data_IF_555427149499
#
_entry.id   IF_555427149499
#
_cell.length_a   1.000
_cell.length_b   1.000
_cell.length_c   1.000
_cell.angle_alpha   90.00
_cell.angle_beta   90.00
_cell.angle_gamma   90.00
#
_symmetry.space_group_name_H-M   'P 1'
#
loop_
_entity.id
_entity.type
_entity.pdbx_description
1 polymer ?
#
# COMPACT_ATOMS: atom_id res chain seq x y z
N UNK A 1 0.99 14.74 -24.61
CA UNK A 1 0.41 14.46 -23.66
C UNK A 1 0.84 14.63 -22.13
N UNK A 2 0.30 15.99 -21.11
CA UNK A 2 0.89 15.93 -19.99
C UNK A 2 1.16 14.74 -19.36
N UNK A 3 1.93 14.93 -18.77
CA UNK A 3 2.69 13.70 -17.69
C UNK A 3 1.73 13.35 -16.17
N UNK A 4 0.56 12.67 -15.92
CA UNK A 4 0.07 12.39 -14.77
C UNK A 4 0.95 11.83 -13.27
N UNK A 5 0.97 13.00 -12.53
CA UNK A 5 1.70 12.86 -11.52
C UNK A 5 0.94 12.11 -10.35
N UNK A 6 1.51 10.83 -9.76
CA UNK A 6 0.66 10.47 -8.24
C UNK A 6 1.72 10.37 -7.25
N UNK A 7 1.12 10.33 -6.28
CA UNK A 7 2.02 10.02 -4.94
C UNK A 7 1.51 9.12 -4.33
N UNK A 8 2.33 7.70 -4.53
CA UNK A 8 2.23 6.29 -3.58
C UNK A 8 2.10 6.36 -2.08
N UNK A 9 1.35 5.95 -1.59
CA UNK A 9 1.40 5.83 -0.08
C UNK A 9 1.46 4.94 0.39
N UNK A 10 3.04 4.48 1.11
CA UNK A 10 3.19 3.07 1.72
C UNK A 10 3.30 3.01 3.20
N UNK A 11 2.57 2.10 4.04
CA UNK A 11 2.54 2.23 5.59
C UNK A 11 3.22 0.47 6.09
N UNK A 12 4.36 0.25 6.42
CA UNK A 12 4.97 -1.45 5.92
C UNK A 12 4.19 -1.89 7.48
N UNK A 13 4.15 -3.31 7.36
CA UNK A 13 3.56 -4.15 8.64
C UNK A 13 4.89 -4.02 9.75
N UNK A 14 5.94 -4.01 9.84
CA UNK A 14 6.77 -3.61 10.73
C UNK A 14 6.48 -2.11 11.81
N UNK A 15 5.37 -1.20 11.31
CA UNK A 15 5.13 -0.19 12.03
C UNK A 15 6.41 0.78 12.20
N UNK A 16 7.53 1.10 11.13
CA UNK A 16 8.45 1.71 11.28
C UNK A 16 8.48 3.48 10.42
N UNK A 17 7.18 4.10 9.54
CA UNK A 17 7.21 4.55 8.76
C UNK A 17 6.35 4.96 7.88
N UNK A 18 6.26 6.11 7.39
CA UNK A 18 5.42 6.06 6.11
C UNK A 18 6.69 6.07 4.98
N UNK A 19 6.43 5.79 3.40
CA UNK A 19 7.07 5.38 2.36
C UNK A 19 6.53 6.35 1.68
N UNK A 20 6.55 7.29 1.04
CA UNK A 20 6.19 7.87 -0.32
C UNK A 20 6.89 7.69 -1.37
N UNK A 21 6.00 7.53 -2.67
CA UNK A 21 7.13 7.80 -3.89
C UNK A 21 6.15 8.58 -4.97
N UNK A 22 6.80 10.12 -5.46
CA UNK A 22 6.28 10.71 -6.59
C UNK A 22 6.34 9.54 -7.65
N UNK A 23 5.42 9.33 -8.65
CA UNK A 23 5.34 8.53 -10.16
C UNK A 23 4.87 9.21 -10.92
N UNK A 24 5.34 9.45 -12.14
CA UNK A 24 5.07 10.01 -13.01
C UNK A 24 4.75 8.92 -14.43
N UNK A 25 3.31 9.49 -15.25
CA UNK A 25 3.03 8.34 -16.18
C UNK A 25 3.16 9.22 -17.31
N UNK A 26 3.73 8.69 -18.66
CA UNK A 26 3.78 9.53 -19.91
C UNK A 26 3.80 7.97 -21.04
N UNK A 27 2.95 8.11 -21.96
CA UNK A 27 3.01 7.40 -23.25
C UNK A 27 3.36 5.78 -22.54
N UNK A 28 2.26 5.69 -21.09
CA UNK A 28 2.36 3.91 -21.37
C UNK A 28 3.67 3.44 -20.54
N UNK A 29 4.13 4.30 -19.96
CA UNK A 29 5.59 4.35 -19.15
C UNK A 29 5.58 5.02 -17.68
N UNK A 30 5.75 4.33 -16.62
CA UNK A 30 5.53 4.12 -15.06
C UNK A 30 6.82 5.08 -14.73
N UNK A 31 7.71 5.83 -14.45
CA UNK A 31 8.94 6.64 -14.04
C UNK A 31 8.53 6.90 -12.42
N UNK A 32 9.02 6.45 -11.42
CA UNK A 32 9.69 6.75 -9.94
C UNK A 32 10.58 8.11 -10.51
N UNK A 33 9.82 9.30 -9.85
CA UNK A 33 10.55 10.83 -9.73
C UNK A 33 11.22 11.02 -8.70
N UNK A 34 10.67 10.72 -7.54
CA UNK A 34 11.20 10.91 -5.98
C UNK A 34 10.48 10.41 -4.85
N UNK A 35 11.48 10.35 -3.84
CA UNK A 35 11.01 9.65 -2.71
C UNK A 35 11.56 10.01 -1.32
N UNK A 36 10.37 9.86 -0.64
CA UNK A 36 10.18 10.29 0.85
C UNK A 36 10.09 9.19 1.67
N UNK A 37 10.50 9.25 3.23
CA UNK A 37 10.56 8.10 4.14
C UNK A 37 10.34 9.14 5.64
N UNK A 38 9.56 8.70 6.22
CA UNK A 38 9.46 9.51 7.97
C UNK A 38 9.28 8.36 9.08
N UNK A 39 9.72 8.54 9.79
CA UNK A 39 9.43 7.54 10.99
C UNK A 39 8.35 7.42 11.37
N UNK A 40 7.60 6.56 12.37
CA UNK A 40 6.85 6.83 13.20
C UNK A 40 7.47 7.27 14.25
N UNK A 41 7.00 8.30 15.19
CA UNK A 41 6.88 8.14 16.93
C UNK A 41 7.04 6.80 17.60
N UNK A 42 7.52 7.06 18.67
CA UNK A 42 7.38 5.53 19.07
C UNK A 42 5.61 5.64 19.89
N UNK A 43 5.09 6.74 20.46
CA UNK A 43 3.78 6.65 21.39
C UNK A 43 2.83 6.26 19.65
N UNK A 44 3.24 6.94 18.23
CA UNK A 44 2.46 6.33 17.49
C UNK A 44 2.37 4.92 17.29
N UNK A 45 4.04 4.15 17.09
CA UNK A 45 4.12 2.81 17.09
C UNK A 45 3.07 1.76 17.88
N UNK A 46 3.35 2.57 19.29
CA UNK A 46 2.77 2.03 20.85
C UNK A 46 1.05 2.10 19.99
N UNK A 47 0.56 3.02 19.97
CA UNK A 47 -0.99 2.70 19.76
C UNK A 47 -1.68 2.29 18.23
N UNK A 48 -0.27 1.79 17.24
CA UNK A 48 -1.04 1.36 16.09
C UNK A 48 -0.76 -0.09 16.83
N UNK A 49 0.10 -0.73 17.64
CA UNK A 49 0.14 -1.82 18.00
C UNK A 49 -0.85 -1.95 18.58
N UNK A 50 -1.52 -1.49 19.82
CA UNK A 50 -2.73 -1.61 20.25
C UNK A 50 -3.68 -1.79 20.00
N UNK A 51 -3.96 -0.60 18.56
CA UNK A 51 -5.15 -0.76 17.80
C UNK A 51 -5.37 -2.00 17.15
N UNK A 52 -4.11 -2.60 16.26
CA UNK A 52 -3.81 -3.90 15.89
C UNK A 52 -4.46 -5.09 16.25
N UNK A 53 -4.09 -5.11 17.79
CA UNK A 53 -4.14 -6.09 18.59
C UNK A 53 -5.81 -6.08 18.85
N UNK A 54 -6.51 -5.08 18.96
CA UNK A 54 -8.04 -5.12 19.05
C UNK A 54 -8.87 -5.32 18.05
N UNK A 55 -8.15 -4.88 16.79
CA UNK A 55 -8.80 -5.40 15.40
C UNK A 55 -8.78 -6.71 15.21
N UNK A 56 -7.80 -7.25 15.76
CA UNK A 56 -8.05 -8.98 15.58
C UNK A 56 -8.75 -9.73 16.28
N UNK A 57 -8.55 -9.42 17.61
CA UNK A 57 -9.42 -9.62 18.72
C UNK A 57 -11.13 -9.83 18.18
N UNK A 58 -11.18 -8.64 17.56
CA UNK A 58 -13.08 -8.14 17.03
C UNK A 58 -12.97 -9.20 15.75
N UNK A 59 -12.04 -9.93 15.13
CA UNK A 59 -11.96 -10.70 14.12
C UNK A 59 -12.47 -9.35 12.84
N UNK A 60 -11.91 -8.49 12.74
CA UNK A 60 -11.88 -7.50 11.96
C UNK A 60 -12.92 -6.06 11.77
N UNK A 61 -14.09 -6.75 12.73
CA UNK A 61 -15.10 -6.06 12.90
C UNK A 61 -14.84 -4.06 13.16
N UNK A 62 -14.99 -3.53 12.53
CA UNK A 62 -14.28 -2.18 12.98
C UNK A 62 -15.49 -1.52 13.08
N UNK A 63 -17.08 -1.87 13.23
CA UNK A 63 -17.89 -0.86 13.48
C UNK A 63 -17.80 -1.26 15.38
N UNK A 64 -17.39 -2.24 15.70
CA UNK A 64 -17.11 -2.22 17.24
C UNK A 64 -16.20 -1.23 17.94
N UNK A 65 -15.66 -1.04 17.15
CA UNK A 65 -14.38 -0.01 16.96
C UNK A 65 -14.20 1.53 17.32
N UNK A 66 -15.19 1.99 16.27
CA UNK A 66 -15.24 3.63 16.02
C UNK A 66 -16.04 4.07 16.94
N UNK A 67 -16.94 3.48 17.89
CA UNK A 67 -17.67 3.98 19.04
C UNK A 67 -16.48 3.74 20.37
N UNK A 68 -15.26 3.65 20.12
CA UNK A 68 -14.68 3.88 21.33
C UNK A 68 -13.70 5.16 20.87
N UNK A 69 -13.67 6.29 21.62
CA UNK A 69 -12.47 7.19 21.45
C UNK A 69 -10.81 7.23 20.66
N UNK A 70 -10.45 5.98 21.40
CA UNK A 70 -8.97 5.47 21.28
C UNK A 70 -8.85 5.60 20.17
N UNK A 71 -9.77 4.14 19.49
CA UNK A 71 -9.45 3.24 18.08
C UNK A 71 -9.65 4.94 17.04
N UNK A 72 -10.77 5.82 16.97
CA UNK A 72 -10.55 6.85 16.49
C UNK A 72 -9.39 7.99 16.35
N UNK A 73 -8.87 8.37 17.46
CA UNK A 73 -7.86 9.12 17.72
C UNK A 73 -6.77 8.43 17.09
N UNK A 74 -6.33 7.26 17.71
CA UNK A 74 -5.63 6.72 16.64
C UNK A 74 -5.45 6.28 15.33
N UNK A 75 -6.44 6.54 14.78
CA UNK A 75 -6.28 6.32 13.11
C UNK A 75 -6.14 7.73 12.53
N UNK A 76 -7.13 8.98 13.34
CA UNK A 76 -6.88 10.00 12.81
C UNK A 76 -5.42 10.54 13.35
N UNK A 77 -4.66 10.23 14.67
CA UNK A 77 -3.27 10.65 14.79
C UNK A 77 -2.32 10.03 13.32
N UNK A 78 -2.36 8.91 13.16
CA UNK A 78 -1.46 8.37 12.08
C UNK A 78 -2.25 8.74 10.46
N UNK A 79 -3.37 9.30 10.32
CA UNK A 79 -3.81 9.72 8.99
C UNK A 79 -2.67 11.65 8.81
N UNK A 80 -3.05 12.08 9.99
CA UNK A 80 -2.25 13.55 10.50
C UNK A 80 -0.58 13.16 10.16
N UNK A 81 -0.57 12.43 10.54
CA UNK A 81 1.50 11.99 10.19
C UNK A 81 1.67 12.14 8.49
N UNK A 82 0.83 10.82 8.39
CA UNK A 82 0.57 10.56 6.88
C UNK A 82 0.37 11.76 5.86
N UNK A 83 -0.49 12.79 6.53
CA UNK A 83 -0.60 14.08 5.55
C UNK A 83 0.65 14.91 5.78
N UNK A 84 1.15 15.02 7.12
CA UNK A 84 2.41 16.08 7.46
C UNK A 84 3.80 15.60 6.57
N UNK A 85 3.07 13.73 6.13
CA UNK A 85 4.23 13.60 5.68
C UNK A 85 3.97 14.00 3.74
N UNK A 86 3.45 14.02 3.08
CA UNK A 86 2.74 14.09 2.29
C UNK A 86 3.44 16.14 1.42
N UNK A 87 2.90 16.84 2.95
CA UNK A 87 2.75 17.81 2.99
C UNK A 87 4.40 18.62 2.97
N UNK A 88 5.23 17.83 3.56
CA UNK A 88 6.92 17.75 3.88
C UNK A 88 7.43 18.02 2.43
N UNK A 89 6.72 16.45 2.00
CA UNK A 89 7.71 16.21 0.58
C UNK A 89 7.15 17.47 -0.62
N UNK A 90 6.06 17.66 -0.73
CA UNK A 90 5.66 18.54 -1.88
C UNK A 90 6.45 19.95 -1.50
N UNK A 91 6.77 20.37 -0.13
CA UNK A 91 7.60 21.28 0.10
C UNK A 91 9.01 21.33 -0.08
N UNK A 92 9.54 20.14 0.03
CA UNK A 92 11.35 19.99 0.04
C UNK A 92 11.07 19.63 -1.46
N UNK A 93 10.29 18.73 -2.50
CA UNK A 93 10.56 18.79 -3.98
C UNK A 93 10.63 19.58 -4.65
N UNK A 94 9.47 20.61 -5.01
CA UNK A 94 9.30 21.78 -5.18
C UNK A 94 7.92 21.56 -6.18
N UNK A 95 7.47 20.53 -6.26
CA UNK A 95 6.42 20.08 -6.73
C UNK A 95 5.20 20.74 -5.99
N UNK A 96 3.58 21.75 -5.97
CA UNK A 96 2.76 21.90 -6.05
C UNK A 96 1.90 20.67 -5.87
N UNK A 97 0.33 20.93 -5.14
CA UNK A 97 -0.24 19.79 -4.87
C UNK A 97 -1.37 19.69 -6.05
N UNK A 98 -1.43 20.98 -6.44
CA UNK A 98 -1.71 21.29 -8.31
C UNK A 98 -1.42 20.51 -9.12
N UNK A 99 0.21 19.79 -9.18
CA UNK A 99 0.68 18.57 -10.12
C UNK A 99 0.46 17.51 -9.25
N UNK A 100 -0.14 17.03 -8.64
CA UNK A 100 -0.58 15.80 -7.99
C UNK A 100 -1.89 15.57 -8.49
N UNK A 101 -2.41 14.03 -9.76
CA UNK A 101 -3.57 14.09 -9.87
C UNK A 101 -4.29 13.21 -8.59
N UNK A 102 -3.32 12.75 -8.21
CA UNK A 102 -4.17 11.70 -6.68
C UNK A 102 -3.00 10.85 -5.74
N UNK A 103 -3.42 11.31 -4.52
CA UNK A 103 -2.83 9.95 -3.70
C UNK A 103 -3.13 8.61 -3.36
N UNK A 104 -2.14 7.77 -4.11
CA UNK A 104 -2.48 6.56 -3.95
C UNK A 104 -2.45 5.69 -2.17
N UNK A 105 -2.94 5.97 -0.94
CA UNK A 105 -3.01 5.29 0.21
C UNK A 105 -3.62 4.14 0.29
N UNK A 106 -2.41 3.42 0.79
CA UNK A 106 -2.81 2.48 0.86
C UNK A 106 -3.27 2.01 3.01
N UNK A 107 -3.31 2.68 3.58
CA UNK A 107 -3.26 2.57 5.06
C UNK A 107 -2.37 2.15 5.44
N UNK A 108 -2.77 1.63 6.72
CA UNK A 108 -2.09 0.72 7.73
C UNK A 108 -2.78 -0.60 8.03
N UNK A 109 -2.31 -1.64 7.66
CA UNK A 109 -2.39 -2.82 7.71
C UNK A 109 -2.70 -3.26 8.84
N UNK A 110 -3.37 -3.71 9.52
CA UNK A 110 -3.68 -4.39 10.98
C UNK A 110 -4.59 -5.85 10.79
N UNK A 111 -5.03 -6.37 10.36
CA UNK A 111 -5.74 -6.98 10.00
C UNK A 111 -5.39 -7.93 8.63
N UNK A 112 -5.81 -9.36 8.25
CA UNK A 112 -5.63 -9.85 6.84
C UNK A 112 -6.26 -10.95 6.78
N UNK A 113 -6.91 -11.58 6.29
CA UNK A 113 -8.03 -12.84 6.30
C UNK A 113 -8.27 -13.04 4.48
N UNK A 114 -7.60 -13.63 3.75
CA UNK A 114 -8.08 -14.07 2.94
C UNK A 114 -8.77 -15.09 2.22
N UNK A 115 -9.66 -15.05 1.36
CA UNK A 115 -10.30 -16.14 0.97
C UNK A 115 -9.56 -17.46 0.69
N UNK A 116 -8.09 -17.86 0.40
CA UNK A 116 -7.51 -18.65 0.38
C UNK A 116 -7.22 -19.54 1.69
N UNK A 117 -7.37 -19.08 3.23
CA UNK A 117 -7.75 -19.20 4.71
C UNK A 117 -8.71 -19.55 5.01
N UNK A 118 -10.03 -18.58 4.25
CA UNK A 118 -11.32 -18.76 5.43
C UNK A 118 -12.17 -19.75 5.31
N UNK A 119 -11.96 -20.82 4.72
CA UNK A 119 -12.67 -22.08 5.06
C UNK A 119 -14.13 -21.95 5.14
N UNK A 120 -14.34 -20.92 4.27
CA UNK A 120 -15.55 -21.26 3.80
C UNK A 120 -16.59 -19.95 4.84
N UNK A 121 -15.63 -19.37 5.87
CA UNK A 121 -15.93 -17.89 6.61
C UNK A 121 -15.95 -16.33 5.42
N UNK A 122 -16.47 -15.63 5.84
CA UNK A 122 -16.38 -14.33 4.97
C UNK A 122 -14.29 -14.11 5.12
N UNK A 123 -14.30 -13.35 3.92
CA UNK A 123 -12.72 -13.40 3.93
C UNK A 123 -12.88 -11.77 4.23
N UNK A 124 -11.77 -11.14 4.73
CA UNK A 124 -11.42 -9.66 5.08
C UNK A 124 -10.28 -9.15 4.92
N UNK A 125 -9.96 -7.99 5.12
CA UNK A 125 -8.64 -7.42 4.95
C UNK A 125 -8.66 -5.86 5.73
N UNK A 126 -7.88 -5.54 6.98
CA UNK A 126 -8.20 -4.41 7.37
C UNK A 126 -7.11 -3.33 7.59
N UNK A 127 -7.09 -2.19 6.25
CA UNK A 127 -6.11 -1.16 6.44
C UNK A 127 -7.12 -0.35 7.01
N UNK A 128 -5.96 0.65 8.41
CA UNK A 128 -6.90 1.84 9.00
C UNK A 128 -5.87 3.17 7.93
N UNK A 129 -7.47 3.77 8.50
CA UNK A 129 -6.56 5.19 8.19
C UNK A 129 -8.01 5.88 7.90
N UNK A 130 -8.23 7.15 7.53
CA UNK A 130 -9.58 8.13 7.13
C UNK A 130 -8.68 9.00 5.58
N UNK A 131 -9.36 8.46 4.60
CA UNK A 131 -9.03 8.96 3.32
C UNK A 131 -9.90 10.22 3.09
N UNK A 132 -11.08 10.33 4.00
CA UNK A 132 -11.58 12.06 3.39
C UNK A 132 -10.66 12.75 4.41
N UNK A 133 -10.08 12.66 5.78
CA UNK A 133 -9.13 13.66 6.51
C UNK A 133 -8.16 13.94 5.72
N UNK A 134 -7.18 12.76 5.24
CA UNK A 134 -6.04 12.79 4.32
C UNK A 134 -6.34 13.69 3.48
N UNK A 135 -7.84 13.38 2.78
CA UNK A 135 -7.64 14.72 1.29
C UNK A 135 -7.83 16.15 2.13
N UNK A 136 -8.82 16.08 2.75
CA UNK A 136 -8.76 17.58 3.70
C UNK A 136 -7.54 18.12 4.08
N UNK A 137 -6.74 17.60 4.65
CA UNK A 137 -5.23 17.88 5.23
C UNK A 137 -4.12 18.12 3.66
N UNK A 138 -4.42 17.66 2.84
CA UNK A 138 -3.82 17.48 1.60
C UNK A 138 -4.35 18.41 0.37
N UNK A 139 -5.22 18.82 0.33
CA UNK A 139 -6.43 19.24 -0.76
C UNK A 139 -5.71 18.44 -2.34
N UNK A 140 -5.36 17.32 -1.76
CA UNK A 140 -5.65 16.13 -2.99
C UNK A 140 -6.36 15.26 -3.24
N UNK A 141 -7.01 14.34 -4.40
CA UNK A 141 -7.89 13.60 -4.34
C UNK A 141 -7.18 12.11 -3.56
N UNK A 142 -7.79 11.62 -2.56
CA UNK A 142 -7.21 10.25 -2.56
C UNK A 142 -8.13 9.11 -2.70
N UNK A 143 -6.92 8.00 -3.36
CA UNK A 143 -8.19 6.54 -3.75
C UNK A 143 -7.29 5.72 -2.66
N UNK A 144 -8.24 5.00 -2.25
CA UNK A 144 -7.70 3.81 -1.44
C UNK A 144 -8.32 2.41 -1.08
N UNK A 145 -8.34 1.56 -0.27
CA UNK A 145 -9.43 0.38 0.14
C UNK A 145 -8.72 -0.63 -0.92
N UNK A 146 -8.47 -0.55 -1.77
CA UNK A 146 -7.24 -1.26 -3.09
C UNK A 146 -7.85 -3.11 -2.31
N UNK A 147 -7.28 -3.31 -1.30
CA UNK A 147 -7.42 -4.93 -0.75
C UNK A 147 -8.44 -5.47 -0.37
N UNK A 148 -9.76 -4.47 -0.04
CA UNK A 148 -10.71 -4.63 -0.04
C UNK A 148 -11.66 -4.95 -1.58
N UNK A 149 -11.21 -4.26 -3.15
CA UNK A 149 -11.19 -3.97 -3.67
C UNK A 149 -11.19 -5.42 -4.33
N UNK A 150 -9.68 -6.26 -4.44
CA UNK A 150 -9.40 -6.98 -5.09
C UNK A 150 -9.91 -8.22 -4.54
N UNK A 151 -10.18 -8.55 -3.54
CA UNK A 151 -10.71 -9.39 -2.49
C UNK A 151 -12.79 -9.21 -3.01
N UNK A 152 -13.58 -8.77 -2.85
CA UNK A 152 -14.71 -8.04 -3.75
C UNK A 152 -14.42 -8.80 -5.63
N UNK A 153 -13.11 -8.48 -6.17
CA UNK A 153 -12.98 -8.43 -7.72
C UNK A 153 -12.99 -10.35 -7.59
N UNK A 154 -12.83 -11.25 -6.17
CA UNK A 154 -12.51 -12.54 -6.57
C UNK A 154 -11.26 -12.86 -6.39
N UNK A 155 -9.97 -11.59 -5.85
CA UNK A 155 -9.00 -12.05 -5.33
C UNK A 155 -8.42 -12.41 -4.00
N UNK A 156 -7.15 -12.07 -3.63
CA UNK A 156 -6.51 -12.48 -1.79
C UNK A 156 -6.49 -11.62 -1.49
N UNK A 157 -6.54 -10.27 -2.02
CA UNK A 157 -6.32 -9.02 -1.58
C UNK A 157 -4.10 -8.53 -1.21
N UNK A 158 -4.03 -9.60 -1.52
CA UNK A 158 -2.71 -9.64 -1.64
C UNK A 158 -1.89 -10.90 -2.47
N UNK A 159 -0.48 -10.87 -3.13
CA UNK A 159 0.33 -9.20 -2.97
C UNK A 159 -0.23 -8.14 -3.71
N UNK A 160 -0.26 -7.35 -3.42
CA UNK A 160 -0.61 -6.07 -4.72
C UNK A 160 0.94 -5.58 -5.45
N UNK A 161 2.18 -5.43 -5.51
CA UNK A 161 3.08 -5.66 -6.01
C UNK A 161 3.16 -6.08 -7.47
N UNK A 162 2.62 -7.23 -7.40
CA UNK A 162 2.84 -7.92 -8.97
C UNK A 162 2.66 -6.98 -9.82
N UNK A 163 1.11 -6.16 -9.89
CA UNK A 163 1.23 -5.43 -10.68
C UNK A 163 2.09 -4.13 -11.42
N UNK A 164 2.78 -3.53 -10.26
CA UNK A 164 4.17 -2.82 -10.67
C UNK A 164 5.10 -3.56 -11.46
N UNK A 165 5.84 -4.84 -10.77
CA UNK A 165 6.47 -5.75 -11.16
C UNK A 165 6.45 -6.05 -12.31
N UNK A 166 5.30 -6.38 -12.84
CA UNK A 166 4.91 -6.50 -14.43
C UNK A 166 5.28 -5.27 -15.46
N UNK A 167 5.45 -3.65 -14.82
CA UNK A 167 5.36 -3.13 -15.55
C UNK A 167 7.64 -2.81 -15.56
N UNK A 168 8.25 -3.58 -14.86
CA UNK A 168 9.33 -3.49 -14.34
C UNK A 168 9.68 -4.87 -15.32
N UNK A 169 9.12 -5.43 -15.33
CA UNK A 169 9.37 -6.47 -16.15
C UNK A 169 9.38 -6.43 -17.56
N UNK A 170 8.49 -5.66 -17.89
CA UNK A 170 8.52 -5.46 -19.26
C UNK A 170 9.77 -4.58 -19.72
N UNK A 171 10.57 -3.87 -18.82
CA UNK A 171 11.75 -2.97 -19.46
C UNK A 171 12.94 -4.00 -19.10
N UNK A 172 12.72 -4.72 -18.06
CA UNK A 172 13.92 -5.94 -18.18
C UNK A 172 14.06 -6.30 -19.55
N UNK A 173 12.41 -7.12 -19.87
CA UNK A 173 12.59 -8.28 -21.06
C UNK A 173 12.55 -7.13 -22.22
N UNK A 174 12.89 -5.80 -22.57
CA UNK A 174 13.51 -4.78 -23.39
C UNK A 174 14.66 -5.31 -23.65
N UNK A 175 15.91 -5.36 -22.25
CA UNK A 175 16.77 -5.34 -22.14
C UNK A 175 17.50 -6.86 -21.88
N UNK A 176 16.51 -7.66 -22.58
CA UNK A 176 17.09 -9.64 -22.79
C UNK A 176 16.86 -10.01 -21.52
N UNK A 177 16.44 -9.68 -20.25
CA UNK A 177 16.19 -9.99 -19.08
C UNK A 177 14.85 -10.91 -18.85
N UNK A 178 14.54 -11.89 -19.14
CA UNK A 178 13.16 -12.13 -19.52
C UNK A 178 13.55 -13.51 -19.20
N UNK A 179 12.56 -14.92 -18.21
CA UNK A 179 11.48 -14.46 -17.55
C UNK A 179 12.35 -14.09 -16.17
N UNK A 180 11.26 -13.38 -15.36
CA UNK A 180 11.68 -12.71 -14.27
C UNK A 180 10.96 -12.89 -12.93
N UNK A 181 11.84 -13.03 -11.58
CA UNK A 181 11.79 -12.79 -10.69
C UNK A 181 11.97 -12.11 -9.54
N UNK A 182 10.92 -11.14 -9.02
CA UNK A 182 11.12 -10.34 -7.83
C UNK A 182 10.74 -10.90 -6.56
N UNK A 183 12.04 -10.84 -5.45
CA UNK A 183 11.97 -11.34 -4.40
C UNK A 183 11.79 -9.96 -3.31
N UNK A 184 10.96 -10.05 -2.76
CA UNK A 184 10.44 -8.92 -1.60
C UNK A 184 10.91 -9.75 -0.15
N UNK A 185 12.22 -9.28 0.58
CA UNK A 185 12.90 -9.39 1.54
C UNK A 185 11.87 -8.43 3.20
N UNK A 186 11.07 -8.66 3.32
CA UNK A 186 10.51 -7.96 4.64
C UNK A 186 9.91 -8.93 5.92
N UNK A 187 9.17 -8.49 6.64
CA UNK A 187 8.67 -8.96 7.74
C UNK A 187 8.57 -10.79 7.52
N UNK A 188 7.48 -11.02 6.54
CA UNK A 188 7.44 -11.50 5.22
C UNK A 188 7.91 -11.64 4.25
N UNK A 189 8.81 -12.48 3.33
CA UNK A 189 9.28 -13.00 2.26
C UNK A 189 8.24 -13.04 1.30
N UNK A 190 8.30 -12.35 0.17
CA UNK A 190 7.96 -12.71 -0.38
C UNK A 190 7.91 -13.32 -2.08
N UNK A 191 7.62 -13.56 -3.30
CA UNK A 191 8.43 -13.58 -4.73
C UNK A 191 7.51 -13.29 -5.29
N UNK A 192 7.38 -12.75 -6.64
CA UNK A 192 6.75 -12.96 -7.58
C UNK A 192 7.17 -12.82 -9.01
N UNK A 193 7.04 -14.32 -9.22
CA UNK A 193 7.47 -14.28 -10.66
C UNK A 193 6.86 -14.33 -12.20
N UNK A 194 7.47 -13.70 -13.41
CA UNK A 194 6.81 -13.11 -14.56
C UNK A 194 7.25 -13.83 -15.43
N UNK A 195 6.50 -14.80 -16.39
CA UNK A 195 6.76 -15.35 -17.25
C UNK A 195 5.65 -15.29 -18.79
N UNK A 196 5.65 -15.77 -19.40
CA UNK A 196 5.05 -15.91 -20.80
C UNK A 196 4.52 -17.20 -21.10
N UNK A 197 2.77 -17.41 -21.11
CA UNK A 197 2.32 -18.58 -21.54
C UNK A 197 2.86 -18.75 -23.00
N UNK A 198 1.63 -19.94 -23.76
CA UNK A 198 2.27 -20.74 -25.37
C UNK A 198 1.36 -19.07 -25.95
N UNK A 199 1.11 -18.28 -25.57
CA UNK A 199 -0.11 -17.64 -26.85
C UNK A 199 0.96 -15.86 -26.45
N UNK A 200 2.02 -15.97 -25.72
CA UNK A 200 2.84 -15.10 -25.82
C UNK A 200 2.31 -13.85 -24.30
N UNK A 201 1.34 -13.97 -23.56
CA UNK A 201 0.89 -13.46 -22.34
C UNK A 201 1.74 -13.99 -21.17
N UNK A 202 1.57 -12.31 -20.38
CA UNK A 202 2.13 -12.71 -19.11
C UNK A 202 1.29 -13.08 -18.30
N UNK A 203 2.17 -14.07 -17.62
CA UNK A 203 1.53 -14.90 -16.52
C UNK A 203 2.47 -14.47 -14.97
N UNK A 204 1.32 -13.97 -14.60
CA UNK A 204 2.38 -13.41 -13.11
C UNK A 204 1.72 -14.23 -11.60
N UNK A 205 2.85 -14.75 -11.04
CA UNK A 205 2.40 -15.67 -10.15
C UNK A 205 3.20 -15.49 -8.90
N UNK A 206 2.76 -15.56 -7.75
CA UNK A 206 3.09 -14.78 -6.33
C UNK A 206 2.83 -15.30 -5.44
N UNK A 207 3.26 -15.44 -3.83
CA UNK A 207 3.63 -16.32 -3.23
C UNK A 207 4.03 -15.61 -1.66
N UNK A 208 3.92 -16.13 -0.55
CA UNK A 208 5.04 -15.43 0.39
C UNK A 208 5.74 -17.18 1.16
N UNK A 209 7.28 -17.05 0.85
CA UNK A 209 7.91 -17.90 1.12
C UNK A 209 8.69 -18.08 2.85
N UNK A 210 7.86 -17.30 3.66
CA UNK A 210 8.54 -16.96 5.13
C UNK A 210 8.71 -15.77 5.65
N UNK A 211 8.95 -15.89 7.00
CA UNK A 211 9.87 -14.83 7.73
C UNK A 211 11.13 -14.32 7.46
N UNK A 212 11.70 -13.32 7.23
CA UNK A 212 12.58 -12.82 6.23
C UNK A 212 13.19 -11.81 7.28
N UNK A 213 12.86 -11.00 7.86
CA UNK A 213 13.38 -10.21 9.32
C UNK A 213 13.45 -11.00 10.87
N UNK A 214 14.27 -11.34 11.29
CA UNK A 214 14.42 -11.25 13.29
C UNK A 214 15.24 -10.96 13.08
#
# INVERSE_FOLDING_TARGET
MTAVRTIGIMTGNSLDGVDIVLTGFENGRITDLDGFSKPYPRSLTEKMLRLRARIREEGGRMERLVEDGFSLEAINEYTSLVAETVNTFLQRSGYCREDIAALGFHGQTCDHFPPSIAGGKPAYTVQVGNAGLLADLTGIPVIYDFRSDDIMAGGEGAPLAPVHNLHIAGDLRNKGVFPVAFCNAGNTGNISVITEDKDGENVVRGWDVGAFNH
#
